data_IF_587082681787
#
_entry.id   IF_587082681787
#
_cell.length_a   1.000
_cell.length_b   1.000
_cell.length_c   1.000
_cell.angle_alpha   90.00
_cell.angle_beta   90.00
_cell.angle_gamma   90.00
#
_symmetry.space_group_name_H-M   'P 1'
#
loop_
_entity.id
_entity.type
_entity.pdbx_description
1 polymer ?
#
# COMPACT_ATOMS: atom_id res chain seq x y z
N UNK A 1 2.63 -36.54 1.37
CA UNK A 1 3.80 -35.76 -0.31
C UNK A 1 3.94 -34.74 -0.31
N UNK A 2 4.79 -33.32 -0.26
CA UNK A 2 4.74 -32.14 -0.54
C UNK A 2 4.04 -32.36 -1.84
N UNK A 3 3.52 -31.30 -1.68
CA UNK A 3 2.85 -30.74 -3.83
C UNK A 3 4.69 -30.18 -4.14
N UNK A 4 5.12 -31.20 -5.35
CA UNK A 4 6.36 -29.99 -5.70
C UNK A 4 5.40 -28.50 -6.32
N UNK A 5 6.00 -27.87 -5.88
CA UNK A 5 5.37 -26.49 -6.39
C UNK A 5 6.28 -25.85 -7.77
N UNK A 6 7.49 -26.66 -7.92
CA UNK A 6 7.73 -26.42 -9.66
C UNK A 6 7.31 -28.13 -10.60
N UNK A 7 6.09 -28.10 -10.39
CA UNK A 7 5.66 -28.97 -11.16
C UNK A 7 4.83 -29.06 -12.51
N UNK A 8 5.63 -28.89 -13.69
CA UNK A 8 5.22 -28.47 -14.88
C UNK A 8 3.91 -29.77 -15.00
N UNK A 9 3.82 -30.79 -14.54
CA UNK A 9 2.93 -31.87 -15.07
C UNK A 9 1.34 -31.31 -14.56
N UNK A 10 1.17 -30.22 -13.84
CA UNK A 10 -0.04 -30.00 -13.32
C UNK A 10 -0.99 -29.58 -14.51
N UNK A 11 -2.24 -29.52 -14.48
CA UNK A 11 -3.31 -29.18 -15.65
C UNK A 11 -3.60 -27.40 -15.17
N UNK A 12 -3.22 -26.86 -16.28
CA UNK A 12 -3.58 -25.52 -16.48
C UNK A 12 -4.72 -24.88 -16.72
N UNK A 13 -5.70 -25.70 -16.62
CA UNK A 13 -7.40 -25.14 -16.75
C UNK A 13 -7.61 -23.43 -15.65
N UNK A 14 -6.54 -22.91 -15.50
CA UNK A 14 -7.12 -21.35 -14.72
C UNK A 14 -8.50 -21.21 -14.93
N UNK A 15 -9.36 -21.01 -15.79
CA UNK A 15 -11.04 -20.21 -15.89
C UNK A 15 -11.46 -21.04 -14.81
N UNK A 16 -11.33 -22.22 -14.31
CA UNK A 16 -11.89 -22.98 -13.53
C UNK A 16 -11.92 -23.05 -12.20
N UNK A 17 -10.50 -22.59 -12.10
CA UNK A 17 -9.96 -22.24 -10.30
C UNK A 17 -10.42 -21.30 -9.62
N UNK A 18 -9.71 -21.18 -8.57
CA UNK A 18 -10.70 -20.43 -7.01
C UNK A 18 -8.79 -19.40 -7.50
N UNK A 19 -9.38 -18.50 -6.28
CA UNK A 19 -8.80 -17.26 -6.27
C UNK A 19 -7.21 -17.74 -5.55
N UNK A 20 -7.50 -18.10 -4.66
CA UNK A 20 -7.03 -18.57 -3.31
C UNK A 20 -7.09 -20.49 -2.79
N UNK A 21 -5.77 -20.96 -3.07
CA UNK A 21 -6.29 -22.50 -2.59
C UNK A 21 -6.80 -23.23 -3.14
N UNK A 22 -6.78 -23.62 -4.91
CA UNK A 22 -7.19 -24.16 -5.27
C UNK A 22 -6.81 -25.51 -5.09
N UNK A 23 -7.52 -26.64 -4.88
CA UNK A 23 -7.43 -28.10 -5.19
C UNK A 23 -6.56 -28.44 -6.12
N UNK A 24 -6.54 -27.79 -7.54
CA UNK A 24 -5.54 -28.38 -8.09
C UNK A 24 -4.08 -27.95 -8.07
N UNK A 25 -3.86 -26.71 -7.16
CA UNK A 25 -2.71 -26.47 -6.52
C UNK A 25 -2.53 -24.93 -6.97
N UNK A 26 -0.96 -24.82 -6.76
CA UNK A 26 -0.37 -23.57 -7.61
C UNK A 26 -0.39 -23.20 -8.65
N UNK A 27 -0.18 -21.76 -9.40
CA UNK A 27 0.13 -21.81 -10.58
C UNK A 27 1.32 -22.12 -10.61
N UNK A 28 1.25 -22.87 -12.26
CA UNK A 28 3.02 -23.91 -12.79
C UNK A 28 3.35 -23.00 -13.49
N UNK A 29 2.19 -22.99 -14.81
CA UNK A 29 3.15 -22.17 -15.82
C UNK A 29 2.04 -21.27 -15.95
N UNK A 30 2.69 -19.96 -16.13
CA UNK A 30 2.33 -18.49 -16.62
C UNK A 30 1.59 -18.29 -18.30
N UNK A 31 0.27 -18.42 -17.76
CA UNK A 31 -0.77 -18.26 -19.34
C UNK A 31 -1.39 -17.03 -19.17
N UNK A 32 -1.25 -16.20 -20.02
CA UNK A 32 -2.18 -15.07 -20.43
C UNK A 32 -3.30 -15.05 -21.46
N UNK A 33 -2.77 -16.12 -22.00
CA UNK A 33 -3.56 -15.98 -23.25
C UNK A 33 -5.59 -15.85 -22.99
N UNK A 34 -6.02 -16.64 -22.08
CA UNK A 34 -6.70 -16.34 -21.22
C UNK A 34 -7.22 -16.36 -20.02
N UNK A 35 -7.23 -15.20 -19.11
CA UNK A 35 -7.74 -14.90 -18.06
C UNK A 35 -9.19 -15.29 -17.26
N UNK A 36 -8.97 -15.47 -16.07
CA UNK A 36 -10.57 -15.69 -15.70
C UNK A 36 -10.95 -13.67 -15.30
N UNK A 37 -10.15 -13.10 -14.66
CA UNK A 37 -10.29 -12.25 -14.09
C UNK A 37 -9.66 -10.63 -14.67
N UNK A 38 -10.00 -10.48 -16.21
CA UNK A 38 -10.14 -9.57 -16.93
C UNK A 38 -9.34 -7.92 -16.04
N UNK A 39 -9.80 -7.89 -14.72
CA UNK A 39 -10.08 -6.78 -13.87
C UNK A 39 -8.30 -6.36 -13.14
N UNK A 40 -8.58 -8.63 -12.97
CA UNK A 40 -6.97 -8.04 -12.73
C UNK A 40 -5.90 -8.13 -13.62
N UNK A 41 -5.57 -8.28 -14.54
CA UNK A 41 -4.91 -8.41 -15.51
C UNK A 41 -4.97 -7.03 -16.21
N UNK A 42 -6.31 -6.15 -16.03
CA UNK A 42 -5.95 -4.83 -16.20
C UNK A 42 -5.36 -4.24 -15.31
N UNK A 43 -5.57 -4.24 -13.89
CA UNK A 43 -4.59 -3.57 -13.21
C UNK A 43 -3.35 -3.64 -13.46
N UNK A 44 -2.87 -4.88 -13.60
CA UNK A 44 -1.34 -5.26 -12.98
C UNK A 44 -0.89 -4.54 -14.95
N UNK A 45 -1.42 -4.70 -16.05
CA UNK A 45 -1.28 -3.72 -17.28
C UNK A 45 -0.98 -1.81 -16.59
N UNK A 46 -1.85 -1.56 -16.19
CA UNK A 46 -1.78 -0.11 -15.93
C UNK A 46 -0.76 0.20 -15.10
N UNK A 47 -0.56 -0.34 -14.06
CA UNK A 47 0.42 -0.47 -12.91
C UNK A 47 1.74 -0.54 -13.75
N UNK A 48 1.86 -1.63 -14.78
CA UNK A 48 3.39 -1.90 -15.47
C UNK A 48 3.30 -0.63 -16.34
N UNK A 49 2.11 0.02 -16.72
CA UNK A 49 2.10 1.00 -17.88
C UNK A 49 2.50 2.50 -17.06
N UNK A 50 2.45 2.65 -15.99
CA UNK A 50 2.57 3.13 -14.85
C UNK A 50 3.98 3.53 -14.23
N UNK A 51 5.48 3.22 -14.92
CA UNK A 51 6.35 2.87 -14.44
C UNK A 51 6.98 3.58 -14.51
N UNK A 52 7.71 4.64 -13.30
CA UNK A 52 8.67 5.60 -13.04
C UNK A 52 9.48 5.46 -12.09
N UNK A 53 10.64 6.46 -11.96
CA UNK A 53 11.75 6.50 -11.08
C UNK A 53 11.91 7.32 -10.41
N UNK A 54 12.23 7.61 -9.38
CA UNK A 54 12.30 8.91 -8.59
C UNK A 54 13.71 9.70 -8.81
N UNK A 55 14.92 9.09 -9.19
CA UNK A 55 15.92 9.91 -10.01
C UNK A 55 15.53 10.91 -10.84
N UNK A 56 14.22 11.13 -11.26
CA UNK A 56 13.63 11.60 -13.02
C UNK A 56 13.21 13.54 -11.71
N UNK A 57 12.93 13.44 -10.41
CA UNK A 57 12.93 14.22 -10.03
C UNK A 57 13.33 15.07 -9.01
N UNK A 58 13.80 16.68 -9.56
CA UNK A 58 15.19 17.06 -8.91
C UNK A 58 14.56 17.38 -7.29
N UNK A 59 15.38 17.34 -6.20
CA UNK A 59 15.15 17.57 -4.94
C UNK A 59 16.08 18.57 -4.62
N UNK A 60 16.60 19.78 -5.56
CA UNK A 60 17.40 20.34 -5.29
C UNK A 60 17.29 21.67 -4.32
N UNK A 61 15.74 21.98 -4.89
CA UNK A 61 15.16 23.35 -4.06
C UNK A 61 14.48 21.99 -2.64
N UNK A 62 14.11 21.21 -2.35
CA UNK A 62 13.73 21.01 -1.46
C UNK A 62 14.80 20.88 -0.24
N UNK A 63 16.22 20.43 -0.49
CA UNK A 63 17.49 20.85 0.51
C UNK A 63 17.55 21.52 0.69
N UNK A 64 17.04 23.21 -0.06
CA UNK A 64 16.94 24.57 0.52
C UNK A 64 15.70 24.69 1.91
N UNK A 65 14.51 24.08 0.49
CA UNK A 65 13.16 24.40 1.68
C UNK A 65 13.76 23.88 3.08
N UNK A 66 14.16 22.93 3.32
CA UNK A 66 14.15 21.92 4.45
C UNK A 66 15.31 22.81 5.34
N UNK A 67 16.75 23.21 4.70
CA UNK A 67 17.61 24.34 5.70
C UNK A 67 16.80 26.04 6.14
N UNK A 68 16.19 26.14 5.70
CA UNK A 68 15.40 27.40 5.85
C UNK A 68 14.09 27.04 6.77
N UNK A 69 13.77 26.23 6.77
CA UNK A 69 12.30 25.65 7.23
C UNK A 69 12.64 25.55 8.86
N UNK A 70 11.15 25.80 9.77
CA UNK A 70 10.89 25.61 10.94
C UNK A 70 11.22 24.34 11.89
N UNK A 71 11.62 24.51 12.54
CA UNK A 71 11.74 22.73 13.54
C UNK A 71 10.44 22.32 13.40
N UNK A 72 9.25 22.96 13.63
CA UNK A 72 8.18 22.40 13.11
C UNK A 72 7.53 21.54 11.98
N UNK A 73 8.04 22.22 10.77
CA UNK A 73 8.29 21.53 10.02
C UNK A 73 8.75 20.63 9.70
N UNK A 74 9.88 21.03 9.47
CA UNK A 74 11.34 19.76 10.13
C UNK A 74 10.96 18.70 10.17
N UNK A 75 10.05 18.52 11.77
CA UNK A 75 9.41 17.90 12.58
C UNK A 75 8.88 16.73 11.84
N UNK A 76 7.62 17.75 11.27
CA UNK A 76 6.61 17.37 10.51
C UNK A 76 7.29 15.94 9.17
N UNK A 77 7.91 17.07 8.84
CA UNK A 77 8.20 16.51 7.11
C UNK A 77 9.05 14.91 7.36
N UNK A 78 10.18 15.12 8.65
CA UNK A 78 11.06 13.96 8.86
C UNK A 78 10.08 12.64 9.42
N UNK A 79 9.31 12.99 10.27
CA UNK A 79 8.73 12.18 10.93
C UNK A 79 8.03 11.75 9.92
N UNK A 80 6.79 11.82 8.92
CA UNK A 80 6.31 12.01 8.11
C UNK A 80 6.66 10.67 6.86
N UNK A 81 8.08 10.99 6.65
CA UNK A 81 8.70 10.71 5.89
C UNK A 81 9.67 8.91 6.51
N UNK A 82 9.62 8.98 7.37
CA UNK A 82 10.06 7.71 7.86
C UNK A 82 9.31 6.53 8.27
N UNK A 83 7.72 7.17 8.70
CA UNK A 83 6.96 6.55 8.87
C UNK A 83 6.42 6.05 7.27
N UNK A 84 6.68 6.69 6.19
CA UNK A 84 5.73 6.18 5.00
C UNK A 84 7.23 5.25 4.63
N UNK A 85 8.18 5.22 5.01
CA UNK A 85 9.50 4.53 4.58
C UNK A 85 9.48 2.82 5.47
N UNK A 86 8.71 3.21 6.62
CA UNK A 86 8.43 1.77 7.53
C UNK A 86 7.18 0.96 6.73
N UNK A 87 6.23 1.86 6.23
CA UNK A 87 4.60 1.37 5.69
C UNK A 87 5.27 0.76 5.03
N UNK A 88 6.21 1.25 3.63
CA UNK A 88 6.41 0.36 1.92
C UNK A 88 7.25 -0.73 2.63
N UNK A 89 8.13 -0.44 3.56
CA UNK A 89 8.86 -1.59 3.58
C UNK A 89 8.49 -2.93 4.33
N UNK A 90 7.34 -2.68 4.74
CA UNK A 90 6.23 -3.74 5.12
C UNK A 90 5.88 -4.41 4.23
N UNK A 91 5.13 -3.73 3.54
CA UNK A 91 4.11 -3.21 2.21
C UNK A 91 4.92 -4.39 0.91
N UNK A 92 6.28 -3.94 1.10
CA UNK A 92 6.91 -4.30 -0.10
C UNK A 92 6.98 -6.02 0.20
N UNK A 93 7.07 -6.49 1.11
CA UNK A 93 7.44 -8.22 1.40
C UNK A 93 6.25 -8.52 1.61
N UNK A 94 5.31 -8.00 1.56
CA UNK A 94 3.79 -9.03 2.15
C UNK A 94 3.25 -9.50 0.86
N UNK A 95 2.75 -8.71 -0.26
CA UNK A 95 2.06 -9.31 -0.90
C UNK A 95 3.10 -10.35 -1.97
N UNK A 96 4.00 -10.56 -1.98
CA UNK A 96 5.32 -11.81 -2.57
C UNK A 96 4.91 -13.01 -1.49
N UNK A 97 5.25 -12.58 -0.33
CA UNK A 97 5.79 -13.44 0.54
C UNK A 97 4.26 -14.41 1.34
N UNK A 98 3.32 -13.40 1.64
CA UNK A 98 2.44 -14.55 2.02
C UNK A 98 1.10 -14.83 1.34
N UNK A 99 1.14 -13.78 -0.48
CA UNK A 99 0.00 -14.17 -1.24
C UNK A 99 0.19 -15.01 -1.91
N UNK A 100 1.36 -14.23 -2.80
CA UNK A 100 1.60 -15.75 -3.65
C UNK A 100 1.78 -17.23 -3.41
N UNK A 101 1.93 -17.42 -2.30
CA UNK A 101 2.13 -18.75 -2.10
C UNK A 101 0.80 -19.49 -2.11
N UNK A 102 -0.39 -18.90 -2.02
CA UNK A 102 -1.75 -19.11 -1.64
C UNK A 102 -2.45 -18.79 -3.03
N UNK A 103 -1.85 -18.19 -3.79
CA UNK A 103 -2.11 -18.14 -5.65
C UNK A 103 -2.45 -19.32 -6.32
N UNK A 104 -3.94 -19.02 -7.04
CA UNK A 104 -3.82 -20.63 -7.79
C UNK A 104 -4.21 -19.66 -9.09
N UNK A 105 -4.38 -18.79 -9.80
CA UNK A 105 -4.44 -18.13 -11.20
C UNK A 105 -3.31 -17.68 -11.53
N UNK A 106 -2.75 -17.27 -12.93
CA UNK A 106 -1.72 -16.00 -13.11
C UNK A 106 -1.77 -14.85 -12.83
N UNK A 107 -3.34 -14.06 -13.39
CA UNK A 107 -2.95 -12.89 -13.25
C UNK A 107 -3.30 -12.15 -11.85
N UNK A 108 -3.52 -13.17 -10.62
CA UNK A 108 -3.41 -12.86 -9.80
C UNK A 108 -1.59 -12.75 -8.91
N UNK A 109 -0.80 -14.23 -9.10
CA UNK A 109 -0.07 -14.40 -8.97
C UNK A 109 1.23 -13.04 -9.75
N UNK A 110 0.52 -12.82 -11.18
CA UNK A 110 1.15 -11.31 -12.02
C UNK A 110 1.21 -10.04 -10.71
N UNK A 111 -0.35 -10.25 -10.22
CA UNK A 111 -0.73 -8.64 -9.57
C UNK A 111 0.43 -8.35 -8.26
N UNK A 112 0.35 -9.40 -7.34
CA UNK A 112 0.77 -9.59 -6.37
C UNK A 112 2.69 -9.46 -6.08
N UNK A 113 2.90 -9.85 -7.38
CA UNK A 113 4.81 -10.01 -7.82
C UNK A 113 4.84 -8.26 -8.31
N UNK A 114 3.64 -7.86 -8.82
CA UNK A 114 4.19 -6.26 -9.61
C UNK A 114 3.72 -5.37 -8.07
N UNK A 115 2.93 -5.62 -7.15
CA UNK A 115 3.00 -4.92 -6.12
C UNK A 115 4.00 -4.86 -4.92
N UNK A 116 4.24 -6.32 -5.29
CA UNK A 116 5.74 -6.11 -4.41
C UNK A 116 7.05 -5.38 -4.72
N UNK A 117 7.10 -5.49 -6.21
CA UNK A 117 8.07 -4.44 -7.20
C UNK A 117 7.72 -3.24 -7.29
N UNK A 118 6.55 -2.72 -7.18
CA UNK A 118 6.46 -1.19 -6.49
C UNK A 118 6.65 -0.72 -5.34
N UNK A 119 6.57 -1.19 -4.75
CA UNK A 119 6.82 -0.71 -2.67
C UNK A 119 8.27 -0.98 -2.74
N UNK A 120 8.81 -1.95 -2.58
CA UNK A 120 9.75 -2.23 -2.95
C UNK A 120 11.08 -1.63 -3.61
N UNK A 121 10.80 -1.69 -4.68
CA UNK A 121 11.80 -1.03 -6.24
C UNK A 121 12.09 0.68 -6.10
N UNK A 122 10.29 0.81 -6.28
CA UNK A 122 10.09 2.53 -6.70
C UNK A 122 10.36 3.25 -5.18
N UNK A 123 9.14 2.87 -4.50
CA UNK A 123 8.65 3.27 -3.33
C UNK A 123 9.89 3.59 -2.55
N UNK A 124 10.25 2.48 -1.81
CA UNK A 124 11.04 2.10 -0.88
C UNK A 124 12.35 3.00 -1.12
N UNK A 125 12.98 3.05 -2.48
CA UNK A 125 13.82 3.83 -3.00
C UNK A 125 13.87 5.29 -3.41
N UNK A 126 12.22 5.50 -3.31
CA UNK A 126 11.87 7.37 -3.50
C UNK A 126 12.30 7.62 -2.00
N UNK A 127 12.16 7.21 -0.95
CA UNK A 127 12.55 7.76 0.46
C UNK A 127 13.78 8.02 0.56
N UNK A 128 14.46 6.90 0.38
CA UNK A 128 15.76 7.04 0.53
C UNK A 128 16.52 8.15 -0.63
N UNK A 129 15.94 8.35 -1.94
CA UNK A 129 16.47 9.32 -2.63
C UNK A 129 16.47 10.59 -1.75
N UNK A 130 14.95 10.80 -1.39
CA UNK A 130 14.67 12.05 -0.78
C UNK A 130 15.73 12.46 0.40
N UNK A 131 15.51 11.34 1.16
CA UNK A 131 16.81 11.64 2.26
C UNK A 131 18.08 11.43 1.96
N UNK A 132 18.48 11.51 1.24
CA UNK A 132 19.91 11.35 1.06
C UNK A 132 19.91 12.42 0.00
N UNK A 133 19.33 12.94 -0.60
CA UNK A 133 19.39 14.43 -1.22
C UNK A 133 18.64 16.02 -0.16
N UNK A 134 18.17 15.45 0.94
CA UNK A 134 18.18 16.44 2.01
C UNK A 134 18.94 16.61 3.09
N UNK A 135 19.05 15.06 3.45
CA UNK A 135 19.95 15.04 4.89
C UNK A 135 21.60 15.45 4.22
N UNK A 136 22.53 15.81 5.38
CA UNK A 136 23.54 15.49 5.44
C UNK A 136 23.97 14.26 5.91
N UNK A 137 23.78 13.75 6.72
CA UNK A 137 24.01 12.01 7.56
C UNK A 137 22.84 11.27 6.85
N UNK A 138 22.45 10.99 5.97
CA UNK A 138 21.20 10.06 5.61
C UNK A 138 21.08 8.77 6.62
N UNK A 139 21.88 7.87 7.29
CA UNK A 139 22.13 7.05 8.08
C UNK A 139 21.24 7.15 9.26
N UNK A 140 21.71 8.60 10.11
CA UNK A 140 21.31 8.90 11.12
C UNK A 140 19.39 9.36 11.15
N UNK A 141 19.12 9.52 9.96
CA UNK A 141 17.80 9.86 9.80
C UNK A 141 17.00 8.58 10.06
N UNK A 142 17.52 7.61 9.29
CA UNK A 142 17.39 5.99 8.77
C UNK A 142 16.83 5.20 10.37
N UNK A 143 18.07 5.74 11.32
CA UNK A 143 18.25 4.97 12.23
C UNK A 143 16.96 5.43 13.42
N UNK A 144 16.74 7.04 13.48
CA UNK A 144 15.83 6.81 14.19
C UNK A 144 14.17 6.67 14.00
N UNK A 145 13.95 5.36 12.86
CA UNK A 145 12.79 5.10 12.99
C UNK A 145 12.45 4.28 14.13
N UNK A 146 13.31 3.36 14.62
CA UNK A 146 13.52 2.40 15.52
C UNK A 146 12.97 3.19 16.86
N UNK A 147 13.33 4.39 17.17
CA UNK A 147 12.92 5.41 17.96
C UNK A 147 11.86 5.93 18.57
N UNK A 148 10.84 5.71 17.37
CA UNK A 148 10.05 6.14 17.55
C UNK A 148 8.81 5.69 17.54
N UNK A 149 7.52 5.45 19.24
CA UNK A 149 6.86 4.35 19.56
C UNK A 149 5.95 4.21 18.78
N UNK A 150 5.08 5.17 17.72
CA UNK A 150 4.40 5.32 16.83
C UNK A 150 4.36 4.98 15.84
N UNK A 151 5.75 4.95 14.98
CA UNK A 151 5.93 3.90 14.27
C UNK A 151 5.96 2.56 14.21
N UNK A 152 6.48 2.15 15.17
CA UNK A 152 6.67 0.91 15.60
C UNK A 152 5.32 -0.04 15.97
N UNK A 153 4.44 0.98 16.25
CA UNK A 153 2.93 0.50 17.30
C UNK A 153 2.43 -0.02 15.67
N UNK A 154 2.56 1.16 14.91
CA UNK A 154 1.84 1.21 13.77
C UNK A 154 2.20 -0.01 12.51
N UNK A 155 3.71 -0.42 12.92
CA UNK A 155 4.33 -1.35 11.63
C UNK A 155 3.90 -2.83 12.49
N UNK A 156 3.28 -2.96 13.74
CA UNK A 156 3.37 -4.62 14.58
C UNK A 156 2.01 -5.02 13.95
N UNK A 157 0.84 -3.74 14.15
CA UNK A 157 -0.99 -3.54 14.29
C UNK A 157 -1.00 -4.96 12.55
N UNK A 158 -0.27 -4.62 11.46
CA UNK A 158 -0.41 -5.10 10.29
C UNK A 158 0.37 -6.16 10.55
N UNK A 159 1.25 -6.04 10.39
CA UNK A 159 2.65 -7.55 10.24
C UNK A 159 2.24 -8.48 11.22
N UNK A 160 1.41 -8.20 12.19
CA UNK A 160 1.10 -9.41 13.24
C UNK A 160 0.34 -10.49 12.39
N UNK A 161 -1.07 -10.01 11.06
CA UNK A 161 -1.73 -10.76 10.58
C UNK A 161 -0.40 -11.10 9.26
N UNK A 162 0.02 -10.42 8.90
CA UNK A 162 1.19 -10.74 7.55
C UNK A 162 2.38 -12.45 8.19
N UNK A 163 2.36 -11.72 9.43
CA UNK A 163 3.63 -13.16 10.39
C UNK A 163 2.43 -14.20 10.39
N UNK A 164 1.22 -14.15 10.83
CA UNK A 164 0.40 -15.49 11.05
C UNK A 164 0.06 -15.77 9.62
N UNK A 165 -0.06 -15.62 8.37
CA UNK A 165 -0.44 -16.15 7.21
C UNK A 165 1.11 -16.68 7.20
N UNK A 166 1.95 -16.09 6.97
CA UNK A 166 3.33 -17.04 6.47
C UNK A 166 3.86 -17.55 7.41
N UNK A 167 3.44 -17.69 8.57
CA UNK A 167 3.56 -19.06 9.97
C UNK A 167 3.23 -20.32 8.68
N UNK A 168 1.31 -20.23 8.75
CA UNK A 168 0.44 -21.00 8.12
C UNK A 168 0.85 -21.22 7.02
N UNK A 169 1.43 -20.71 6.23
CA UNK A 169 2.26 -20.78 4.48
C UNK A 169 3.22 -22.04 4.82
N UNK A 170 4.47 -21.90 5.63
CA UNK A 170 5.74 -22.54 5.88
C UNK A 170 5.21 -23.86 6.71
N UNK A 171 4.42 -23.90 7.77
CA UNK A 171 3.63 -24.98 8.28
C UNK A 171 2.75 -26.07 7.18
N UNK A 172 2.22 -25.23 6.59
CA UNK A 172 1.45 -25.99 5.20
C UNK A 172 2.44 -26.52 4.24
N UNK A 173 3.42 -25.91 3.92
CA UNK A 173 4.76 -26.75 3.05
C UNK A 173 5.66 -26.99 3.92
N UNK A 174 6.01 -27.54 4.89
CA UNK A 174 6.72 -28.21 5.63
C UNK A 174 5.68 -29.51 6.10
N UNK A 175 4.66 -29.25 5.92
CA UNK A 175 4.31 -31.04 5.55
C UNK A 175 3.06 -30.96 7.48
N UNK A 176 3.26 -29.69 8.05
CA UNK A 176 2.24 -29.57 8.96
C UNK A 176 1.08 -29.94 9.03
N UNK A 177 -0.23 -29.85 10.21
CA UNK A 177 -1.55 -29.96 9.73
C UNK A 177 -1.58 -28.32 10.15
N UNK A 178 -2.45 -28.16 8.76
CA UNK A 178 -3.02 -27.03 9.09
C UNK A 178 -4.47 -26.84 8.34
N UNK A 179 -5.87 -26.52 9.14
CA UNK A 179 -7.06 -27.29 8.65
C UNK A 179 -6.99 -25.95 7.55
N UNK A 180 -7.93 -26.28 6.26
CA UNK A 180 -8.65 -24.96 5.32
C UNK A 180 -9.21 -24.25 5.92
N UNK A 181 -9.85 -24.20 7.15
CA UNK A 181 -10.39 -22.80 7.57
C UNK A 181 -8.99 -22.24 8.29
N UNK A 182 -8.02 -22.44 9.17
CA UNK A 182 -7.53 -21.92 9.47
C UNK A 182 -6.32 -21.23 8.55
N UNK A 183 -6.01 -21.57 7.15
CA UNK A 183 -5.69 -21.27 6.47
C UNK A 183 -6.83 -19.84 5.59
N UNK A 184 -7.89 -20.24 5.13
CA UNK A 184 -8.45 -19.24 4.56
C UNK A 184 -8.77 -18.14 5.45
N UNK A 185 -9.02 -18.43 7.13
CA UNK A 185 -9.32 -17.14 7.97
C UNK A 185 -8.11 -16.60 8.17
N UNK A 186 -6.33 -16.50 7.59
CA UNK A 186 -5.34 -16.24 7.91
C UNK A 186 -5.25 -15.38 6.44
N UNK A 187 -5.69 -15.88 5.10
CA UNK A 187 -5.67 -15.18 4.37
C UNK A 187 -7.07 -14.18 4.24
N UNK A 188 -8.37 -14.17 4.49
CA UNK A 188 -8.78 -12.87 4.91
C UNK A 188 -8.40 -11.94 5.69
N UNK A 189 -8.25 -12.38 6.77
CA UNK A 189 -7.41 -11.27 7.55
C UNK A 189 -6.02 -10.68 7.36
N UNK A 190 -5.43 -11.37 6.36
CA UNK A 190 -4.40 -10.64 5.62
C UNK A 190 -4.63 -9.66 4.67
N UNK A 191 -5.67 -9.92 3.86
CA UNK A 191 -5.84 -9.16 2.94
C UNK A 191 -7.22 -7.98 3.53
N UNK A 192 -7.86 -7.86 4.46
CA UNK A 192 -8.06 -6.75 5.12
C UNK A 192 -7.31 -5.81 6.13
N UNK A 193 -6.22 -6.29 6.46
CA UNK A 193 -4.60 -5.81 6.88
C UNK A 193 -4.12 -5.00 5.93
N UNK A 194 -3.91 -5.58 4.64
CA UNK A 194 -3.30 -4.92 3.44
C UNK A 194 -4.06 -3.65 3.03
N UNK A 195 -5.46 -3.97 2.93
CA UNK A 195 -6.57 -2.98 2.54
C UNK A 195 -6.39 -1.80 3.83
N UNK A 196 -6.03 -1.85 5.08
CA UNK A 196 -5.96 -0.98 5.58
C UNK A 196 -4.66 -0.37 6.00
N UNK A 197 -4.06 -0.78 5.61
CA UNK A 197 -2.53 0.11 5.20
C UNK A 197 -2.74 0.83 3.84
N UNK A 198 -3.03 0.17 2.69
CA UNK A 198 -3.34 1.02 1.49
C UNK A 198 -4.67 2.17 1.23
N UNK A 199 -5.94 1.51 2.08
CA UNK A 199 -7.05 2.52 1.76
C UNK A 199 -7.04 3.33 3.39
N UNK A 200 -6.27 3.60 4.08
CA UNK A 200 -5.80 4.58 5.25
C UNK A 200 -4.86 5.54 5.71
N UNK A 201 -3.59 4.71 5.92
CA UNK A 201 -2.17 4.82 6.28
C UNK A 201 -1.56 5.61 5.55
N UNK A 202 -1.57 5.69 4.73
CA UNK A 202 -0.98 5.97 3.13
C UNK A 202 -1.80 7.43 2.90
N UNK A 203 -3.22 6.95 2.87
CA UNK A 203 -3.77 8.50 2.73
C UNK A 203 -3.68 9.62 3.61
N UNK A 204 -3.17 8.96 4.98
CA UNK A 204 -3.27 10.17 6.03
C UNK A 204 -1.93 10.59 5.86
N UNK A 205 -0.69 9.73 5.45
CA UNK A 205 0.26 10.45 5.31
C UNK A 205 1.27 10.97 3.87
N UNK A 206 0.38 10.79 2.92
CA UNK A 206 0.07 11.63 1.57
C UNK A 206 -0.12 12.66 1.98
N UNK A 207 -1.61 13.09 2.60
CA UNK A 207 -2.01 14.35 3.00
C UNK A 207 -1.31 15.32 3.63
N UNK A 208 -0.15 14.54 4.49
CA UNK A 208 0.77 15.93 5.25
C UNK A 208 1.95 15.93 4.50
N UNK A 209 2.47 15.10 3.65
CA UNK A 209 3.10 15.90 2.65
C UNK A 209 2.73 16.86 1.44
N UNK A 210 1.84 16.62 0.77
CA UNK A 210 1.24 17.19 0.11
C UNK A 210 0.64 18.82 0.64
N UNK A 211 0.29 18.58 2.00
CA UNK A 211 -0.40 20.31 2.49
C UNK A 211 1.51 20.69 2.06
N UNK A 212 2.53 20.84 2.79
CA UNK A 212 3.78 21.23 2.21
C UNK A 212 3.46 21.66 0.74
N UNK A 213 3.32 21.23 -0.35
CA UNK A 213 3.22 21.20 -1.40
C UNK A 213 1.85 22.72 -1.89
N UNK A 214 1.40 22.92 -0.97
CA UNK A 214 0.23 23.53 -0.62
C UNK A 214 0.52 25.21 -0.22
N UNK A 215 1.42 24.23 0.83
CA UNK A 215 2.60 25.85 1.57
C UNK A 215 3.66 26.33 0.09
N UNK A 216 3.71 25.79 -0.63
CA UNK A 216 4.86 26.07 -1.69
C UNK A 216 6.30 25.84 -1.52
N UNK A 217 6.57 24.89 -0.48
CA UNK A 217 7.59 24.49 -0.05
C UNK A 217 7.77 22.15 -0.52
N UNK A 218 8.68 21.84 -0.35
CA UNK A 218 8.88 20.33 -0.64
C UNK A 218 8.23 20.07 -2.01
N UNK A 219 8.20 20.67 -3.02
CA UNK A 219 7.65 20.72 -4.19
C UNK A 219 8.32 19.39 -4.85
N UNK A 220 9.54 18.97 -5.13
CA UNK A 220 10.10 17.71 -5.50
C UNK A 220 9.66 16.65 -4.80
N UNK A 221 9.70 16.62 -3.31
CA UNK A 221 9.33 15.50 -2.58
C UNK A 221 7.61 15.41 -2.56
N UNK A 222 6.92 16.25 -2.89
CA UNK A 222 5.81 16.28 -3.10
C UNK A 222 5.20 15.55 -4.75
N UNK A 223 5.69 15.83 -5.82
CA UNK A 223 5.94 15.43 -7.19
C UNK A 223 6.47 13.65 -7.04
N UNK A 224 7.24 13.03 -6.36
CA UNK A 224 7.40 12.16 -6.08
C UNK A 224 6.21 11.13 -4.77
N UNK A 225 6.03 11.87 -3.41
CA UNK A 225 4.49 11.37 -3.03
C UNK A 225 3.55 11.48 -3.87
N UNK A 226 3.20 12.32 -4.52
CA UNK A 226 2.31 12.40 -6.02
C UNK A 226 2.30 11.38 -6.56
N UNK A 227 3.35 10.86 -7.45
CA UNK A 227 3.16 9.33 -7.92
C UNK A 227 3.13 8.59 -7.33
N UNK A 228 3.87 8.42 -5.97
CA UNK A 228 3.13 6.96 -4.94
C UNK A 228 1.75 7.27 -4.75
N UNK A 229 1.20 8.08 -4.79
CA UNK A 229 -0.48 8.03 -4.23
C UNK A 229 -0.92 7.21 -5.63
N UNK A 230 -0.86 7.63 -6.78
CA UNK A 230 -1.57 7.22 -7.80
C UNK A 230 -1.44 5.41 -7.84
N UNK A 231 -0.20 4.88 -7.54
CA UNK A 231 0.23 3.84 -7.29
C UNK A 231 -1.06 3.16 -6.15
N UNK A 232 -0.90 4.00 -4.80
CA UNK A 232 -1.37 3.45 -3.28
C UNK A 232 -3.13 3.13 -3.97
N UNK A 233 -3.33 4.41 -4.84
CA UNK A 233 -5.20 4.19 -5.69
C UNK A 233 -5.04 2.98 -6.49
N UNK A 234 -4.39 2.56 -7.08
CA UNK A 234 -4.44 1.13 -7.59
C UNK A 234 -4.38 0.64 -6.76
N UNK A 235 -3.44 -0.16 -5.46
CA UNK A 235 -2.91 -1.19 -4.92
C UNK A 235 -4.66 -0.94 -3.84
N UNK A 236 -4.70 0.24 -3.43
CA UNK A 236 -6.44 0.05 -2.78
C UNK A 236 -7.53 -0.47 -3.54
N UNK A 237 -7.49 -0.05 -4.80
CA UNK A 237 -8.83 -0.59 -5.89
C UNK A 237 -8.48 -1.77 -5.53
N UNK A 238 -7.42 -2.86 -6.07
CA UNK A 238 -7.58 -3.92 -6.36
C UNK A 238 -7.88 -4.97 -5.47
N UNK A 239 -6.95 -4.35 -4.09
CA UNK A 239 -7.22 -4.84 -2.90
C UNK A 239 -8.66 -5.10 -2.23
N UNK A 240 -9.96 -3.78 -2.46
CA UNK A 240 -10.90 -3.76 -2.02
C UNK A 240 -12.04 -4.64 -3.21
N UNK A 241 -10.99 -4.52 -4.43
CA UNK A 241 -12.01 -5.90 -5.33
C UNK A 241 -11.83 -6.91 -4.93
N UNK A 242 -10.67 -7.75 -4.59
CA UNK A 242 -10.50 -8.75 -4.36
C UNK A 242 -10.94 -9.22 -3.18
N UNK A 243 -11.27 -8.21 -1.67
CA UNK A 243 -12.34 -8.47 -0.98
C UNK A 243 -13.87 -8.93 -1.13
N UNK A 244 -14.05 -7.80 -1.79
CA UNK A 244 -15.67 -7.86 -2.21
C UNK A 244 -15.68 -9.37 -3.02
N UNK A 245 -14.90 -9.75 -4.32
CA UNK A 245 -15.29 -10.87 -5.05
C UNK A 245 -14.98 -12.31 -4.46
N UNK A 246 -13.41 -13.09 -3.47
CA UNK A 246 -13.77 -13.82 -2.95
C UNK A 246 -14.90 -14.07 -2.52
N UNK A 247 -15.66 -13.26 -1.48
CA UNK A 247 -16.56 -13.36 -1.04
C UNK A 247 -18.04 -14.04 -1.81
N UNK A 248 -18.13 -13.46 -3.18
CA UNK A 248 -19.30 -13.47 -3.94
C UNK A 248 -18.48 -15.20 -4.49
N UNK A 249 -17.65 -15.37 -4.73
CA UNK A 249 -17.11 -16.87 -5.81
C UNK A 249 -16.78 -18.01 -5.25
N UNK A 250 -16.42 -17.85 -3.55
CA UNK A 250 -15.97 -19.19 -2.63
C UNK A 250 -16.37 -18.14 -1.42
N UNK A 251 -17.22 -20.16 -1.29
CA UNK A 251 -18.14 -19.75 0.19
C UNK A 251 -17.19 -19.70 1.73
N UNK A 252 -15.90 -20.48 1.50
CA UNK A 252 -14.85 -20.31 2.19
C UNK A 252 -14.74 -19.14 2.51
N UNK A 253 -14.58 -18.51 2.33
CA UNK A 253 -13.95 -16.92 2.50
C UNK A 253 -15.56 -15.96 2.92
N UNK A 254 -17.12 -16.63 2.22
CA UNK A 254 -18.00 -16.02 3.18
C UNK A 254 -18.29 -16.98 4.41
N UNK A 255 -17.85 -17.48 4.37
CA UNK A 255 -18.05 -18.37 6.07
C UNK A 255 -16.75 -17.66 6.90
N UNK A 256 -15.40 -17.34 6.22
CA UNK A 256 -14.23 -16.58 6.92
C UNK A 256 -14.68 -14.93 7.48
N UNK A 257 -15.45 -14.29 6.42
CA UNK A 257 -16.02 -13.31 6.40
C UNK A 257 -17.03 -13.02 8.03
N UNK A 258 -17.72 -14.06 7.87
CA UNK A 258 -18.67 -14.13 9.50
C UNK A 258 -17.69 -14.35 10.51
N UNK A 259 -17.16 -15.67 10.61
CA UNK A 259 -16.39 -15.76 11.59
C UNK A 259 -14.91 -14.82 12.10
N UNK A 260 -14.62 -14.10 11.36
CA UNK A 260 -13.75 -13.12 11.78
C UNK A 260 -14.15 -11.80 11.81
N UNK A 261 -15.77 -11.49 11.71
CA UNK A 261 -16.10 -10.01 11.63
C UNK A 261 -15.55 -8.63 12.60
N UNK A 262 -15.82 -10.17 14.20
CA UNK A 262 -15.24 -9.07 15.00
C UNK A 262 -13.62 -8.49 14.88
N UNK A 263 -13.03 -9.58 14.93
CA UNK A 263 -11.55 -9.53 14.26
C UNK A 263 -11.31 -8.40 13.32
N UNK A 264 -11.97 -8.50 12.22
CA UNK A 264 -11.68 -7.61 11.20
C UNK A 264 -12.32 -6.04 11.76
N UNK A 265 -13.25 -6.03 12.40
CA UNK A 265 -13.95 -4.65 12.69
C UNK A 265 -12.60 -3.99 13.72
N UNK A 266 -12.35 -4.58 14.72
CA UNK A 266 -11.35 -4.62 15.84
C UNK A 266 -10.23 -4.08 14.86
N UNK A 267 -9.41 -4.89 14.20
CA UNK A 267 -7.90 -4.45 13.53
C UNK A 267 -8.70 -2.86 12.57
N UNK A 268 -9.50 -2.86 11.83
CA UNK A 268 -9.86 -1.28 11.20
C UNK A 268 -10.08 -0.51 12.56
N UNK A 269 -10.99 -0.47 14.05
CA UNK A 269 -11.04 0.37 14.74
C UNK A 269 -9.38 0.72 15.07
N UNK A 270 -8.65 -0.39 15.56
CA UNK A 270 -7.37 -0.03 15.75
C UNK A 270 -6.57 0.51 15.17
N UNK A 271 -6.49 0.37 14.03
CA UNK A 271 -5.34 1.30 12.69
C UNK A 271 -6.27 2.68 12.96
N UNK A 272 -7.56 3.21 12.58
CA UNK A 272 -7.88 4.23 12.76
C UNK A 272 -7.69 5.46 13.97
N UNK A 273 -7.95 4.74 15.42
CA UNK A 273 -6.97 5.04 16.75
C UNK A 273 -5.73 5.70 16.31
N UNK A 274 -4.81 4.79 16.07
CA UNK A 274 -3.27 4.87 15.33
C UNK A 274 -3.32 5.73 14.44
N UNK A 275 -3.76 5.88 13.54
CA UNK A 275 -3.91 7.18 12.51
C UNK A 275 -4.30 8.67 13.17
N UNK A 276 -5.27 8.65 13.81
CA UNK A 276 -5.19 9.32 14.73
C UNK A 276 -4.35 10.03 16.02
N UNK A 277 -4.20 9.20 16.73
CA UNK A 277 -2.68 9.18 17.84
C UNK A 277 -1.45 9.61 16.68
N UNK A 278 -0.81 9.13 15.40
CA UNK A 278 -0.22 9.90 14.63
C UNK A 278 -0.51 11.27 14.18
N UNK A 279 -1.55 11.67 13.88
CA UNK A 279 -1.99 12.89 13.71
C UNK A 279 -1.80 14.34 14.96
N UNK A 280 -1.76 13.18 16.11
CA UNK A 280 -1.42 13.74 17.46
C UNK A 280 0.39 14.41 17.51
N UNK A 281 0.62 13.06 17.24
CA UNK A 281 2.39 12.90 17.05
C UNK A 281 3.18 14.52 15.90
N UNK A 282 2.59 14.06 14.66
CA UNK A 282 2.73 15.14 13.78
C UNK A 282 2.94 16.31 14.31
N UNK A 283 1.55 16.94 14.94
CA UNK A 283 1.41 18.64 14.88
C UNK A 283 1.87 18.64 16.50
N UNK A 284 2.41 17.63 16.87
CA UNK A 284 2.44 18.36 18.56
C UNK A 284 3.69 19.48 19.05
N UNK A 285 4.34 19.87 18.04
CA UNK A 285 4.74 21.48 17.79
C UNK A 285 4.33 22.25 16.56
N UNK A 286 3.03 22.46 16.74
CA UNK A 286 2.24 23.19 16.04
C UNK A 286 1.81 22.53 14.43
N UNK A 287 0.72 23.45 14.18
CA UNK A 287 0.36 23.16 12.99
C UNK A 287 1.04 23.55 11.63
N UNK A 288 0.86 23.20 10.42
CA UNK A 288 0.84 24.16 9.37
C UNK A 288 0.12 24.73 8.75
N UNK A 289 0.04 25.99 7.82
CA UNK A 289 -1.08 26.64 7.42
C UNK A 289 -1.45 25.15 6.20
N UNK A 290 -3.08 25.41 6.66
CA UNK A 290 -3.96 24.50 6.08
C UNK A 290 -3.96 23.29 6.84
N UNK A 291 -3.15 22.86 7.58
CA UNK A 291 -3.36 21.28 8.12
C UNK A 291 -2.76 21.48 9.75
N UNK A 292 -3.63 20.81 10.63
CA UNK A 292 -3.06 20.44 11.85
C UNK A 292 -4.04 19.17 12.41
N UNK A 293 -3.93 18.64 13.95
CA UNK A 293 -4.10 17.46 14.13
C UNK A 293 -5.51 17.26 14.60
N UNK A 294 -6.27 18.51 14.22
CA UNK A 294 -8.10 17.84 14.49
C UNK A 294 -8.34 17.76 13.04
N UNK A 295 -8.18 18.44 11.93
CA UNK A 295 -8.06 18.27 10.67
C UNK A 295 -7.52 17.05 9.87
N UNK A 296 -7.00 16.53 10.30
CA UNK A 296 -6.15 15.03 9.75
C UNK A 296 -6.73 14.33 10.57
N UNK A 297 -6.92 14.39 12.01
CA UNK A 297 -8.16 13.44 12.87
C UNK A 297 -9.86 13.03 11.73
N UNK A 298 -10.26 14.51 11.69
CA UNK A 298 -11.39 14.32 10.71
C UNK A 298 -11.33 13.96 9.09
N UNK A 299 -10.11 13.99 8.57
CA UNK A 299 -9.57 13.44 7.58
C UNK A 299 -9.39 11.54 7.50
N UNK A 300 -8.77 11.14 8.38
CA UNK A 300 -8.98 10.12 9.22
C UNK A 300 -10.28 8.92 9.04
N UNK A 301 -11.34 9.98 9.94
CA UNK A 301 -12.51 9.66 9.59
C UNK A 301 -13.51 9.43 8.49
N UNK A 302 -13.08 10.27 7.97
CA UNK A 302 -13.86 10.75 6.50
C UNK A 302 -13.25 9.88 5.59
N UNK A 303 -11.83 9.45 5.45
CA UNK A 303 -11.49 7.96 4.47
C UNK A 303 -11.65 7.28 4.93
N UNK A 304 -11.58 6.67 5.86
CA UNK A 304 -12.14 5.51 6.76
C UNK A 304 -13.73 5.06 6.39
N UNK A 305 -14.42 6.22 6.90
CA UNK A 305 -15.89 5.78 6.59
C UNK A 305 -15.98 5.38 4.67
N UNK A 306 -15.46 6.38 3.96
CA UNK A 306 -15.34 5.86 2.68
C UNK A 306 -14.92 4.43 1.94
N UNK A 307 -13.85 4.35 2.45
CA UNK A 307 -12.84 2.80 2.58
C UNK A 307 -13.48 1.72 3.39
N UNK A 308 -14.53 1.99 4.16
CA UNK A 308 -14.79 0.77 4.92
C UNK A 308 -16.38 0.71 4.17
N UNK A 309 -16.81 1.64 3.81
CA UNK A 309 -18.26 1.62 2.65
C UNK A 309 -17.81 0.84 1.53
N UNK A 310 -16.87 0.99 0.67
CA UNK A 310 -16.51 0.10 -0.65
C UNK A 310 -16.08 -1.73 -0.27
N UNK A 311 -16.18 -2.39 1.14
CA UNK A 311 -16.04 -3.42 1.70
C UNK A 311 -17.22 -3.84 2.31
N UNK A 312 -18.26 -3.05 2.25
CA UNK A 312 -19.34 -2.74 2.71
C UNK A 312 -19.80 -3.02 4.63
N UNK A 313 -18.57 -2.78 4.88
CA UNK A 313 -18.18 -2.35 6.50
C UNK A 313 -18.75 -0.75 6.85
N UNK A 314 -19.74 -0.77 7.66
CA UNK A 314 -20.46 0.30 8.13
C UNK A 314 -19.47 0.85 9.28
N UNK A 315 -19.42 2.37 9.29
CA UNK A 315 -18.74 2.92 10.05
C UNK A 315 -19.22 3.76 10.83
N UNK A 316 -18.46 4.85 11.32
CA UNK A 316 -19.62 5.68 12.39
C UNK A 316 -20.47 6.85 11.46
N UNK A 317 -21.24 7.01 11.72
CA UNK A 317 -22.27 7.87 10.98
C UNK A 317 -22.20 9.35 11.32
N UNK A 318 -21.56 9.73 12.38
CA UNK A 318 -21.20 10.80 12.79
C UNK A 318 -19.86 11.71 12.34
N UNK A 319 -18.87 10.37 10.89
CA UNK A 319 -17.62 10.75 10.20
C UNK A 319 -17.90 11.95 9.54
N UNK A 320 -17.18 13.10 9.06
CA UNK A 320 -17.56 13.49 8.00
C UNK A 320 -17.85 13.47 7.04
N UNK A 321 -18.90 14.04 6.29
CA UNK A 321 -19.99 14.00 5.22
C UNK A 321 -19.04 14.38 3.86
N UNK A 322 -18.24 15.11 3.67
CA UNK A 322 -17.21 16.02 2.65
C UNK A 322 -15.91 16.20 3.26
N UNK A 323 -14.69 15.85 2.58
CA UNK A 323 -13.57 15.48 2.77
C UNK A 323 -12.94 17.22 3.48
N UNK A 324 -12.43 16.96 5.11
CA UNK A 324 -12.18 18.33 5.08
C UNK A 324 -11.11 18.70 4.40
N UNK A 325 -10.43 18.40 3.93
CA UNK A 325 -8.98 19.22 2.96
C UNK A 325 -9.06 18.91 1.29
N UNK A 326 -10.13 19.73 1.26
CA UNK A 326 -10.89 19.42 -0.41
C UNK A 326 -9.64 19.33 -1.24
N UNK A 327 -8.64 20.36 -0.80
CA UNK A 327 -7.54 20.86 -1.83
C UNK A 327 -6.64 19.33 -2.14
N UNK A 328 -6.76 18.28 -1.35
CA UNK A 328 -6.45 17.08 -1.33
C UNK A 328 -6.91 16.36 -2.75
N UNK A 329 -8.20 16.75 -2.95
CA UNK A 329 -8.53 15.82 -4.28
C UNK A 329 -8.17 16.14 -5.50
N UNK A 330 -7.31 17.30 -5.84
CA UNK A 330 -6.53 17.63 -7.20
C UNK A 330 -5.59 16.53 -7.10
N UNK A 331 -4.80 15.98 -5.82
CA UNK A 331 -3.82 15.10 -6.38
C UNK A 331 -4.05 13.44 -6.18
N UNK A 332 -5.43 12.99 -6.08
CA UNK A 332 -6.66 11.68 -6.07
C UNK A 332 -7.11 11.92 -7.44
N UNK A 333 -6.89 12.91 -7.91
CA UNK A 333 -7.54 12.79 -9.40
C UNK A 333 -6.61 12.39 -10.76
N UNK A 334 -7.31 10.69 -11.05
CA UNK A 334 -6.81 9.87 -11.58
C UNK A 334 -6.80 10.76 -13.11
N UNK A 335 -7.87 11.10 -13.69
CA UNK A 335 -8.13 11.40 -14.72
C UNK A 335 -7.17 12.49 -15.54
N UNK A 336 -6.16 12.80 -14.78
CA UNK A 336 -5.11 14.11 -14.66
C UNK A 336 -3.63 12.97 -14.92
N UNK A 337 -3.88 12.09 -14.89
CA UNK A 337 -2.60 10.77 -15.43
C UNK A 337 -1.51 11.88 -15.86
N UNK A 338 -0.45 12.48 -15.12
CA UNK A 338 0.52 12.77 -15.91
C UNK A 338 1.17 11.71 -16.67
N UNK A 339 1.34 11.30 -17.44
CA UNK A 339 2.44 10.41 -18.54
C UNK A 339 3.59 10.36 -18.16
N UNK A 340 4.47 9.03 -17.48
CA UNK A 340 5.44 9.11 -16.98
C UNK A 340 6.38 9.99 -17.95
N UNK A 341 7.18 11.15 -17.28
CA UNK A 341 8.11 11.55 -17.69
C UNK A 341 8.86 11.22 -18.95
N UNK A 342 8.76 10.19 -18.75
CA UNK A 342 9.47 9.14 -19.84
C UNK A 342 8.69 9.03 -21.70
N UNK A 343 7.40 9.06 -21.05
CA UNK A 343 6.88 9.06 -22.28
C UNK A 343 6.77 10.50 -22.77
N UNK A 344 6.69 11.56 -22.46
CA UNK A 344 6.70 13.16 -22.57
C UNK A 344 8.56 13.50 -23.58
N UNK A 345 9.90 12.30 -22.82
CA UNK A 345 10.61 12.62 -23.56
C UNK A 345 11.14 12.00 -24.58
N UNK A 346 10.05 11.05 -25.13
CA UNK A 346 10.55 9.72 -26.10
C UNK A 346 10.82 10.46 -27.38
N UNK A 347 10.35 12.14 -27.58
CA UNK A 347 10.28 12.04 -28.89
C UNK A 347 12.13 13.70 -29.37
N UNK A 348 12.66 13.39 -28.32
CA UNK A 348 13.92 14.37 -28.11
C UNK A 348 14.97 12.99 -27.81
N UNK A 349 15.14 12.01 -27.63
CA UNK A 349 16.16 11.13 -27.42
C UNK A 349 16.86 11.12 -29.22
N UNK A 350 17.80 12.07 -29.14
CA UNK A 350 19.04 12.28 -29.82
C UNK A 350 20.24 11.25 -29.79
N UNK A 351 20.22 9.69 -30.21
CA UNK A 351 21.04 8.75 -29.90
C UNK A 351 22.00 9.80 -30.67
N UNK A 352 23.20 9.61 -29.62
CA UNK A 352 24.66 10.37 -30.22
C UNK A 352 24.94 9.16 -31.07
N UNK A 353 25.19 9.68 -31.89
CA UNK A 353 26.28 8.96 -33.51
C UNK A 353 27.64 9.14 -32.76
N UNK A 354 28.23 7.81 -31.99
CA UNK A 354 29.97 8.30 -32.14
C UNK A 354 30.58 7.83 -33.15
#
# INVERSE_FOLDING_TARGET
>A
MSKQQYNLKTKTDYLSRKMFLDPAGPVTIQRFEEVKYNKLAKFEQEARGFFWVPEEVSLTKDSQDFKDASDTVKHIFTSNLLRQTALDSLQGRGPSQIFTPVCSIPELEAVMYNWSFFETNIHSRSYSHIIRNIYNVPKDVFNTIHDTQEIADMASSVGNYYDKLHVINCRKETGSVVTETEHIDAIWLALNASYALEAFRFMVSFATSLAMVENRIFIGNGNIIGLILQDEIMHKEWTGWMINQVVKEDPRFAAAKTRCEAEVYQMYLDVIREEKDWANYLFKHGPVIGLNANILRDFVDFTAKNALNEIGIKYMETAPRSTPIPWFNKHVDTSKKQTALQENESTNYVIGVM
#
